data_IF_690098288928
#
_entry.id   IF_690098288928
#
_cell.length_a   1.000
_cell.length_b   1.000
_cell.length_c   1.000
_cell.angle_alpha   90.00
_cell.angle_beta   90.00
_cell.angle_gamma   90.00
#
_symmetry.space_group_name_H-M   'P 1'
#
loop_
_entity.id
_entity.type
_entity.pdbx_description
1 polymer ?
#
# COMPACT_ATOMS: atom_id res chain seq x y z
N UNK A 1 -5.27 -1.56 -0.33
CA UNK A 1 -5.85 -2.86 0.08
C UNK A 1 -5.45 -4.09 -0.23
N UNK A 2 -5.59 -4.79 -1.28
CA UNK A 2 -5.31 -6.27 -2.05
C UNK A 2 -3.76 -6.14 -1.71
N UNK A 3 -2.83 -5.07 -2.04
CA UNK A 3 -1.45 -4.90 -2.46
C UNK A 3 -0.43 -5.99 -0.51
N UNK A 4 -1.00 -5.51 0.46
CA UNK A 4 -1.04 -5.69 1.84
C UNK A 4 -1.66 -6.75 2.25
N UNK A 5 -2.56 -7.55 1.48
CA UNK A 5 -3.27 -8.88 1.71
C UNK A 5 -4.97 -8.39 2.83
N UNK A 6 -5.00 -7.24 2.88
CA UNK A 6 -6.00 -6.48 3.82
C UNK A 6 -7.57 -7.26 3.15
N UNK A 7 -7.98 -7.40 4.18
CA UNK A 7 -9.45 -7.90 4.08
C UNK A 7 -9.51 -9.52 3.46
N UNK A 8 -8.95 -10.18 3.58
CA UNK A 8 -9.03 -11.35 3.10
C UNK A 8 -7.87 -11.56 1.34
N UNK A 9 -7.80 -10.52 0.99
CA UNK A 9 -7.25 -11.07 -0.40
C UNK A 9 -5.56 -11.15 0.12
N UNK A 10 -5.46 -12.64 -0.89
CA UNK A 10 -3.86 -12.43 -1.16
C UNK A 10 -3.33 -11.22 -1.23
N UNK A 11 -1.96 -10.76 -0.81
CA UNK A 11 -0.92 -10.36 -0.97
C UNK A 11 -0.89 -10.05 -2.71
N UNK A 12 -1.37 -9.43 -3.68
CA UNK A 12 -0.67 -9.12 -5.43
C UNK A 12 0.62 -8.00 -5.13
N UNK A 13 1.51 -8.19 -6.11
CA UNK A 13 2.27 -8.02 -6.49
C UNK A 13 2.01 -6.56 -7.07
N UNK A 14 2.91 -5.38 -7.50
CA UNK A 14 3.04 -4.69 -8.39
C UNK A 14 2.46 -4.21 -9.35
N UNK A 15 2.76 -5.18 -10.06
CA UNK A 15 2.71 -6.09 -11.52
C UNK A 15 1.28 -6.50 -11.59
N UNK A 16 0.83 -6.88 -10.77
CA UNK A 16 -0.88 -7.89 -11.08
C UNK A 16 -1.71 -6.75 -10.59
N UNK A 17 -1.34 -5.90 -9.50
CA UNK A 17 -2.29 -4.39 -9.17
C UNK A 17 -2.16 -3.92 -10.29
N UNK A 18 -1.04 -3.45 -11.19
CA UNK A 18 -0.63 -2.80 -12.13
C UNK A 18 -2.05 -3.03 -13.69
N UNK A 19 -1.81 -4.39 -13.95
CA UNK A 19 -2.58 -5.22 -15.19
C UNK A 19 -4.12 -5.12 -14.69
N UNK A 20 -4.58 -5.25 -13.76
CA UNK A 20 -6.00 -5.36 -13.07
C UNK A 20 -6.71 -3.71 -13.14
N UNK A 21 -5.63 -2.77 -13.33
CA UNK A 21 -6.16 -1.60 -13.49
C UNK A 21 -5.79 -0.82 -14.20
N UNK A 22 -5.45 -1.23 -15.42
CA UNK A 22 -4.63 -0.56 -16.74
C UNK A 22 -3.59 0.27 -16.08
N UNK A 23 -2.60 0.02 -15.10
CA UNK A 23 -1.54 1.26 -14.59
C UNK A 23 -0.54 0.25 -15.26
N UNK A 24 0.73 1.06 -15.32
CA UNK A 24 2.30 0.44 -14.93
C UNK A 24 2.64 0.20 -13.45
N UNK A 25 3.57 -1.20 -13.43
CA UNK A 25 4.16 -1.01 -11.87
C UNK A 25 4.74 0.24 -11.71
N UNK A 26 5.84 0.88 -12.52
CA UNK A 26 5.84 2.42 -11.62
C UNK A 26 4.84 3.44 -11.32
N UNK A 27 3.93 3.62 -11.90
CA UNK A 27 2.58 4.09 -11.50
C UNK A 27 2.08 3.77 -10.38
N UNK A 28 1.90 2.61 -10.48
CA UNK A 28 1.45 1.82 -8.91
C UNK A 28 2.56 2.16 -7.61
N UNK A 29 3.60 1.86 -8.22
CA UNK A 29 4.66 1.99 -7.10
C UNK A 29 4.42 3.52 -6.66
N UNK A 30 4.59 4.48 -7.51
CA UNK A 30 4.12 5.67 -7.11
C UNK A 30 3.52 6.31 -5.88
N UNK A 31 2.22 6.11 -6.17
CA UNK A 31 0.85 5.88 -6.01
C UNK A 31 1.17 5.23 -4.55
N UNK A 32 1.44 3.65 -4.37
CA UNK A 32 1.76 3.47 -3.16
C UNK A 32 2.68 4.22 -1.85
N UNK A 33 4.10 4.94 -2.65
CA UNK A 33 4.45 5.80 -1.79
C UNK A 33 3.51 7.09 -1.30
N UNK A 34 3.08 7.84 -2.59
CA UNK A 34 2.39 9.01 -1.67
C UNK A 34 1.13 8.63 -0.75
N UNK A 35 0.83 7.48 -0.95
CA UNK A 35 -0.43 6.90 0.13
C UNK A 35 0.27 6.68 1.29
N UNK A 36 1.59 6.34 1.30
CA UNK A 36 2.46 6.00 2.61
C UNK A 36 2.57 7.03 3.46
N UNK A 37 2.59 8.16 3.03
CA UNK A 37 3.16 9.55 3.91
C UNK A 37 1.80 9.79 4.80
N UNK A 38 0.62 10.04 4.35
CA UNK A 38 -0.13 10.75 5.27
C UNK A 38 -0.47 9.56 5.92
N UNK A 39 -0.49 8.45 5.49
CA UNK A 39 -0.71 6.92 6.53
C UNK A 39 0.14 6.82 7.73
N UNK A 40 1.22 7.04 7.62
CA UNK A 40 2.05 7.27 8.41
C UNK A 40 1.66 7.94 9.36
N UNK A 41 1.72 9.87 9.00
CA UNK A 41 1.32 10.69 10.00
C UNK A 41 -0.13 10.21 10.90
N UNK A 42 -1.13 9.54 10.23
CA UNK A 42 -2.18 9.18 11.11
C UNK A 42 -2.08 8.16 11.92
N UNK A 43 -1.12 7.13 11.92
CA UNK A 43 -0.81 6.39 12.47
C UNK A 43 -0.11 6.97 13.94
N UNK A 44 1.18 7.94 13.44
CA UNK A 44 1.33 7.89 14.58
C UNK A 44 0.61 9.02 15.81
N UNK A 45 -0.46 9.74 15.13
CA UNK A 45 -1.43 10.49 15.39
C UNK A 45 -1.84 9.43 16.53
N UNK A 46 -2.03 8.58 16.03
CA UNK A 46 -3.16 7.30 17.09
C UNK A 46 -1.90 6.27 17.71
N UNK A 47 -1.08 7.40 18.32
CA UNK A 47 0.00 6.39 18.99
C UNK A 47 0.31 4.66 18.49
N UNK A 48 -0.04 4.64 16.85
CA UNK A 48 0.86 3.41 16.49
C UNK A 48 1.99 3.89 15.70
N UNK A 49 3.04 2.65 16.11
CA UNK A 49 4.42 2.78 15.39
C UNK A 49 3.68 2.33 13.81
N UNK A 50 4.45 3.10 13.34
CA UNK A 50 4.54 3.39 11.19
C UNK A 50 5.41 1.56 10.87
N UNK A 51 6.25 1.04 11.65
CA UNK A 51 7.09 -0.21 11.57
C UNK A 51 5.42 -1.29 11.13
N UNK A 52 4.76 -0.99 11.74
CA UNK A 52 3.60 -2.10 11.61
C UNK A 52 2.93 -2.07 9.79
N UNK A 53 3.55 -1.27 9.39
CA UNK A 53 2.66 -1.17 7.69
C UNK A 53 3.81 -2.25 6.63
N UNK A 54 5.05 -2.38 7.06
CA UNK A 54 5.76 -3.29 6.36
C UNK A 54 6.28 -4.44 6.73
N UNK A 55 5.75 -5.19 7.44
CA UNK A 55 5.80 -6.70 7.92
C UNK A 55 5.09 -7.19 6.88
#
# INVERSE_FOLDING_TARGET
VRRFGLRGHESCTLEEVGQEIGLTRERVRQIQVEALKPLREILEKNGLSSDALFQ
#
